data_IF_313155430833
#
_entry.id   IF_313155430833
#
_cell.length_a   1.000
_cell.length_b   1.000
_cell.length_c   1.000
_cell.angle_alpha   90.00
_cell.angle_beta   90.00
_cell.angle_gamma   90.00
#
_symmetry.space_group_name_H-M   'P 1'
#
loop_
_entity.id
_entity.type
_entity.pdbx_description
1 polymer ?
#
# COMPACT_ATOMS: atom_id res chain seq x y z
N UNK A 1 -13.77 -9.62 -7.14
CA UNK A 1 -14.68 -8.78 -6.72
C UNK A 1 -13.37 -8.00 -5.88
N UNK A 2 -12.46 -8.62 -5.48
CA UNK A 2 -11.51 -7.74 -4.83
C UNK A 2 -10.53 -6.92 -5.33
N UNK A 3 -9.91 -7.29 -6.91
CA UNK A 3 -9.57 -6.37 -7.84
C UNK A 3 -10.14 -4.62 -7.71
N UNK A 4 -11.94 -4.81 -8.03
CA UNK A 4 -12.70 -3.82 -8.21
C UNK A 4 -12.93 -3.19 -6.93
N UNK A 5 -12.34 -3.89 -6.03
CA UNK A 5 -12.92 -2.97 -4.34
C UNK A 5 -11.50 -2.24 -3.85
N UNK A 6 -10.04 -3.17 -4.29
CA UNK A 6 -8.60 -2.99 -3.37
C UNK A 6 -8.50 -2.00 -4.85
N UNK A 7 -7.85 -0.66 -5.30
CA UNK A 7 -7.59 -0.19 -5.93
C UNK A 7 -5.52 -0.38 -6.13
N UNK A 8 -5.20 -0.24 -5.07
CA UNK A 8 -3.73 0.24 -4.24
C UNK A 8 -3.55 0.04 -3.10
N UNK A 9 -2.51 -0.28 -2.52
CA UNK A 9 -1.84 -1.02 -1.18
C UNK A 9 -2.53 0.26 -0.09
N UNK A 10 -2.94 1.40 -0.79
CA UNK A 10 -3.41 2.26 0.14
C UNK A 10 -4.49 3.05 0.25
N UNK A 11 -5.35 2.41 -1.26
CA UNK A 11 -7.17 2.68 -1.74
C UNK A 11 -8.00 1.81 -2.14
N UNK A 12 -8.96 2.11 -1.20
CA UNK A 12 -9.98 1.65 -1.69
C UNK A 12 -11.12 1.99 -2.38
N UNK A 13 -11.74 1.87 -3.23
CA UNK A 13 -12.85 1.88 -4.29
C UNK A 13 -13.74 2.56 -3.26
N UNK A 14 -14.44 3.44 -3.70
CA UNK A 14 -15.85 3.97 -3.06
C UNK A 14 -17.20 2.74 -3.26
N UNK A 15 -17.17 2.37 -4.48
CA UNK A 15 -17.97 1.17 -4.37
C UNK A 15 -17.54 -0.19 -4.16
N UNK A 16 -16.37 -0.17 -3.71
CA UNK A 16 -16.44 -1.68 -2.20
C UNK A 16 -17.29 -1.69 -1.27
N UNK A 17 -18.36 -0.71 -0.81
CA UNK A 17 -19.51 -0.95 -0.03
C UNK A 17 -20.06 -0.07 -0.40
N UNK A 18 -21.59 0.08 -0.11
CA UNK A 18 -22.59 1.03 -0.49
C UNK A 18 -22.47 1.84 0.86
N UNK A 19 -21.77 1.31 2.17
CA UNK A 19 -21.52 2.05 3.61
C UNK A 19 -20.37 2.90 3.38
N UNK A 20 -18.95 2.76 2.77
CA UNK A 20 -17.71 3.32 2.20
C UNK A 20 -18.21 4.61 1.37
N UNK A 21 -19.15 4.21 0.98
CA UNK A 21 -19.70 5.11 -0.98
C UNK A 21 -20.33 6.16 0.33
N UNK A 22 -21.67 5.75 1.13
CA UNK A 22 -22.27 6.72 1.95
C UNK A 22 -21.24 7.43 3.04
N UNK A 23 -20.42 7.01 3.43
CA UNK A 23 -19.86 7.99 4.55
C UNK A 23 -18.62 8.61 3.63
N UNK A 24 -18.10 8.36 2.56
CA UNK A 24 -17.54 9.38 1.71
C UNK A 24 -17.95 10.30 1.74
N UNK A 25 -19.32 10.17 1.00
CA UNK A 25 -20.09 11.34 -0.12
C UNK A 25 -20.66 12.35 1.95
N UNK A 26 -20.61 11.92 2.56
CA UNK A 26 -20.85 12.72 4.16
C UNK A 26 -19.54 13.61 4.33
N UNK A 27 -18.57 12.99 4.22
CA UNK A 27 -17.21 13.47 4.23
C UNK A 27 -17.33 14.58 3.72
N UNK A 28 -17.28 14.66 2.09
CA UNK A 28 -17.16 15.38 1.17
C UNK A 28 -18.27 16.92 1.24
N UNK A 29 -19.40 16.64 2.03
CA UNK A 29 -20.38 17.17 1.98
C UNK A 29 -19.97 18.52 3.61
N UNK A 30 -19.46 17.72 4.86
CA UNK A 30 -18.60 18.09 5.49
C UNK A 30 -17.65 19.01 5.21
N UNK A 31 -16.46 18.46 4.40
CA UNK A 31 -15.86 19.52 4.12
C UNK A 31 -16.17 20.58 3.43
N UNK A 32 -17.13 20.57 2.54
CA UNK A 32 -17.66 21.57 1.73
C UNK A 32 -18.33 23.17 2.68
N UNK A 33 -18.71 22.02 3.23
CA UNK A 33 -19.73 22.99 4.08
C UNK A 33 -18.73 24.21 5.15
N UNK A 34 -17.32 23.51 5.79
CA UNK A 34 -16.34 23.93 6.74
C UNK A 34 -15.93 25.08 5.80
N UNK A 35 -15.77 24.33 4.07
CA UNK A 35 -14.99 25.41 3.23
C UNK A 35 -15.75 26.52 3.21
N UNK A 36 -17.07 26.49 2.80
CA UNK A 36 -17.96 27.67 2.82
C UNK A 36 -17.89 28.18 3.62
N UNK A 37 -18.02 27.81 5.15
CA UNK A 37 -17.87 28.86 6.43
C UNK A 37 -17.19 29.90 6.61
N UNK A 38 -16.35 28.92 6.62
CA UNK A 38 -14.58 29.92 6.59
C UNK A 38 -14.65 30.47 5.60
N UNK A 39 -14.67 30.57 3.96
CA UNK A 39 -14.49 31.37 3.11
C UNK A 39 -15.36 33.09 3.81
N UNK A 40 -16.44 32.38 4.06
CA UNK A 40 -17.04 33.74 4.64
C UNK A 40 -16.52 34.53 5.74
N UNK A 41 -15.46 33.56 6.60
CA UNK A 41 -14.90 34.50 7.62
C UNK A 41 -13.48 35.16 6.50
N UNK A 42 -13.20 34.53 5.36
CA UNK A 42 -11.54 35.33 4.68
C UNK A 42 -12.13 36.01 4.04
N UNK A 43 -13.59 36.05 3.33
CA UNK A 43 -14.23 37.15 2.65
C UNK A 43 -14.76 38.43 3.44
N UNK A 44 -14.60 38.49 4.74
CA UNK A 44 -14.84 39.52 5.46
C UNK A 44 -13.99 40.45 6.00
N UNK A 45 -14.41 42.16 5.30
CA UNK A 45 -13.80 42.97 5.86
C UNK A 45 -13.18 43.40 7.33
N UNK A 46 -14.37 43.12 7.93
CA UNK A 46 -14.20 42.81 9.82
C UNK A 46 -13.18 41.97 10.04
N UNK A 47 -13.14 40.41 9.31
CA UNK A 47 -12.65 39.45 9.86
C UNK A 47 -10.67 39.41 9.19
N UNK A 48 -10.99 39.88 8.42
CA UNK A 48 -9.49 40.01 7.29
C UNK A 48 -8.21 40.54 7.92
N UNK A 49 -9.06 41.67 8.48
CA UNK A 49 -7.42 42.24 9.46
C UNK A 49 -7.04 41.41 10.85
N UNK A 50 -7.98 40.94 11.48
CA UNK A 50 -7.20 39.75 12.34
C UNK A 50 -7.01 38.70 12.20
N UNK A 51 -6.95 38.30 11.21
CA UNK A 51 -5.89 37.25 10.12
C UNK A 51 -4.83 37.79 10.09
N UNK A 52 -3.23 36.87 10.33
CA UNK A 52 -2.16 36.70 9.61
C UNK A 52 -1.98 36.68 8.60
N UNK A 53 -3.04 35.29 7.75
CA UNK A 53 -2.86 35.22 6.42
C UNK A 53 -4.33 34.57 6.22
N UNK A 54 -4.99 35.19 4.93
CA UNK A 54 -6.37 35.36 4.41
C UNK A 54 -6.03 33.44 3.68
N UNK A 55 -5.93 32.30 4.33
CA UNK A 55 -6.27 31.09 3.93
C UNK A 55 -6.69 29.85 5.63
N UNK A 56 -7.06 28.74 4.37
CA UNK A 56 -7.69 27.78 5.42
C UNK A 56 -6.47 26.90 5.59
N UNK A 57 -6.24 26.75 7.02
CA UNK A 57 -5.56 25.04 7.29
C UNK A 57 -5.67 24.35 7.98
N UNK A 58 -5.20 23.21 8.30
CA UNK A 58 -5.37 22.32 9.26
C UNK A 58 -4.40 22.20 10.33
N UNK A 59 -4.93 22.12 11.55
CA UNK A 59 -3.85 21.38 12.75
C UNK A 59 -4.65 20.41 13.56
N UNK A 60 -4.08 19.53 14.26
CA UNK A 60 -4.65 18.55 14.56
C UNK A 60 -5.94 17.54 13.96
N UNK A 61 -5.79 17.69 12.60
CA UNK A 61 -7.17 17.25 12.37
C UNK A 61 -8.07 17.99 11.85
N UNK A 62 -8.30 19.33 11.83
CA UNK A 62 -8.98 20.19 12.26
C UNK A 62 -8.72 21.35 10.88
N UNK A 63 -10.18 22.12 10.63
CA UNK A 63 -9.67 23.21 9.68
C UNK A 63 -9.46 24.45 11.13
N UNK A 64 -8.49 25.06 10.39
CA UNK A 64 -8.48 26.32 11.83
C UNK A 64 -7.89 28.02 10.68
N UNK A 65 -8.54 28.65 11.12
CA UNK A 65 -7.90 30.01 10.72
C UNK A 65 -6.15 30.95 11.51
N UNK A 66 -5.70 30.90 10.46
CA UNK A 66 -4.19 32.07 11.56
C UNK A 66 -4.50 33.41 11.70
N UNK A 67 -4.84 33.42 13.11
CA UNK A 67 -5.35 34.92 13.84
C UNK A 67 -4.24 35.17 14.39
N UNK A 68 -3.62 36.64 14.60
CA UNK A 68 -3.05 37.26 14.59
C UNK A 68 -3.30 37.32 16.54
N UNK A 69 -2.31 37.30 17.65
CA UNK A 69 -2.28 36.70 18.78
C UNK A 69 -2.97 37.81 19.41
N UNK A 70 -2.77 38.97 18.92
CA UNK A 70 -3.05 40.05 19.59
C UNK A 70 -4.96 40.86 19.26
N UNK A 71 -5.19 39.67 18.46
CA UNK A 71 -6.97 39.71 18.16
C UNK A 71 -7.81 38.36 18.39
N UNK A 72 -7.21 37.80 19.29
CA UNK A 72 -7.79 36.54 20.12
C UNK A 72 -8.88 36.87 20.32
N UNK A 73 -9.24 37.67 21.17
CA UNK A 73 -10.35 37.97 21.65
C UNK A 73 -11.56 38.14 20.80
N UNK A 74 -11.43 38.83 19.52
CA UNK A 74 -12.01 39.04 17.89
C UNK A 74 -12.58 38.02 17.51
N UNK A 75 -11.92 37.18 17.84
CA UNK A 75 -12.26 35.98 16.75
C UNK A 75 -12.50 34.56 18.04
N UNK A 76 -14.53 34.37 18.25
CA UNK A 76 -14.35 33.26 18.97
C UNK A 76 -14.50 31.72 18.83
N UNK A 77 -13.46 31.15 19.24
CA UNK A 77 -13.28 29.82 19.03
C UNK A 77 -12.38 29.09 19.73
N UNK A 78 -11.85 28.21 19.37
CA UNK A 78 -10.94 27.13 20.20
C UNK A 78 -9.57 27.18 19.51
N UNK A 79 -8.80 27.35 20.36
CA UNK A 79 -6.92 27.59 19.70
C UNK A 79 -6.62 26.03 19.82
N UNK A 80 -5.95 25.51 18.98
CA UNK A 80 -5.47 24.35 18.64
C UNK A 80 -3.56 24.35 18.54
N UNK A 81 -3.51 25.47 18.55
CA UNK A 81 -1.99 25.55 17.98
C UNK A 81 -1.48 27.01 18.14
N UNK A 82 0.10 27.23 18.15
CA UNK A 82 0.49 28.48 18.18
C UNK A 82 1.87 28.35 17.11
N UNK A 83 2.29 29.82 16.72
CA UNK A 83 3.50 29.38 16.10
C UNK A 83 4.90 29.51 16.77
N UNK A 84 5.81 29.32 16.56
CA UNK A 84 6.66 29.02 17.52
C UNK A 84 7.53 30.43 17.78
N UNK A 85 6.55 31.72 16.74
CA UNK A 85 7.17 32.95 18.15
C UNK A 85 5.82 33.84 18.70
N UNK A 86 4.55 32.89 18.70
CA UNK A 86 3.97 33.15 19.63
C UNK A 86 2.86 34.38 18.87
N UNK A 87 3.25 35.05 17.32
CA UNK A 87 2.89 35.49 16.93
C UNK A 87 0.90 35.55 16.34
N UNK A 88 0.84 34.32 15.98
CA UNK A 88 -0.17 33.74 15.10
C UNK A 88 -0.61 32.30 16.65
N UNK A 89 -2.19 32.33 16.44
CA UNK A 89 -2.63 31.35 17.03
C UNK A 89 -3.31 30.82 16.35
N UNK A 90 -3.66 29.55 15.90
CA UNK A 90 -4.39 28.54 15.17
C UNK A 90 -5.76 28.32 15.78
N UNK A 91 -7.07 29.01 15.19
CA UNK A 91 -8.42 28.99 15.95
C UNK A 91 -9.69 28.57 14.98
N UNK A 92 -9.92 27.44 15.64
CA UNK A 92 -11.27 26.81 15.13
C UNK A 92 -12.20 27.19 15.39
N UNK A 93 -13.24 28.62 14.37
CA UNK A 93 -14.61 29.25 14.29
C UNK A 93 -14.94 28.38 15.26
N UNK A 94 -16.23 28.78 16.67
CA UNK A 94 -17.42 28.48 17.20
C UNK A 94 -18.21 27.55 16.32
N UNK A 95 -18.46 28.38 14.94
CA UNK A 95 -18.89 28.05 13.47
C UNK A 95 -19.00 27.02 13.23
N UNK A 96 -17.38 26.20 13.16
CA UNK A 96 -17.32 25.15 12.59
C UNK A 96 -17.35 23.72 13.58
N UNK A 97 -17.22 24.31 14.73
CA UNK A 97 -16.72 23.06 15.71
C UNK A 97 -17.39 21.77 15.72
N UNK A 98 -18.68 21.92 15.64
CA UNK A 98 -19.63 21.00 15.01
C UNK A 98 -19.53 19.98 14.10
N UNK A 99 -19.08 20.78 12.95
CA UNK A 99 -18.86 20.17 11.71
C UNK A 99 -17.51 19.49 11.87
N UNK A 100 -16.35 20.35 12.00
CA UNK A 100 -14.94 19.44 12.47
C UNK A 100 -15.68 18.15 13.33
N UNK A 101 -16.12 18.35 14.55
CA UNK A 101 -16.63 16.90 15.03
C UNK A 101 -17.32 15.80 14.38
N UNK A 102 -18.02 16.44 13.86
CA UNK A 102 -18.54 15.69 12.72
C UNK A 102 -17.97 14.89 11.96
N UNK A 103 -16.95 15.14 11.16
CA UNK A 103 -16.16 14.92 10.09
C UNK A 103 -15.41 14.01 10.91
N UNK A 104 -14.58 14.53 12.12
CA UNK A 104 -13.92 13.39 12.67
C UNK A 104 -14.61 12.23 13.22
N UNK A 105 -16.10 12.44 13.33
CA UNK A 105 -16.70 10.71 13.38
C UNK A 105 -16.93 10.00 12.03
N UNK A 106 -17.23 10.62 10.97
CA UNK A 106 -17.07 10.07 9.95
C UNK A 106 -15.60 9.45 9.27
N UNK A 107 -14.64 10.00 9.60
CA UNK A 107 -13.37 9.55 9.25
C UNK A 107 -13.57 8.47 9.89
N UNK A 108 -13.97 8.00 11.47
CA UNK A 108 -13.83 7.02 12.28
C UNK A 108 -14.77 5.88 11.58
N UNK A 109 -15.69 6.07 11.08
CA UNK A 109 -16.76 5.45 10.19
C UNK A 109 -15.73 5.04 9.02
N UNK A 110 -15.47 5.67 8.11
CA UNK A 110 -14.95 5.49 7.31
C UNK A 110 -14.06 4.64 7.50
N UNK A 111 -13.12 4.54 8.42
CA UNK A 111 -11.87 3.37 9.41
C UNK A 111 -12.55 2.27 9.20
N UNK A 112 -13.50 2.18 9.82
CA UNK A 112 -15.06 1.36 10.69
C UNK A 112 -15.09 -0.01 8.75
N UNK A 113 -15.60 1.04 8.18
CA UNK A 113 -15.78 0.48 7.15
C UNK A 113 -14.84 -0.09 6.19
N UNK A 114 -14.18 0.49 6.04
CA UNK A 114 -12.76 -0.19 5.62
C UNK A 114 -12.26 -1.50 6.06
N UNK A 115 -12.06 -1.99 7.01
CA UNK A 115 -11.87 -2.55 7.93
C UNK A 115 -12.84 -4.15 7.62
N UNK A 116 -13.87 -3.54 7.74
CA UNK A 116 -15.59 -4.36 7.62
C UNK A 116 -14.85 -4.87 6.10
N UNK A 117 -14.40 -4.60 5.05
CA UNK A 117 -14.09 -4.93 3.95
C UNK A 117 -12.64 -5.90 3.92
N UNK A 118 -12.08 -5.13 4.66
CA UNK A 118 -11.01 -5.69 4.39
C UNK A 118 -10.68 -7.17 5.11
N UNK A 119 -11.60 -7.16 6.24
CA UNK A 119 -12.00 -8.50 6.90
C UNK A 119 -12.90 -9.81 6.45
N UNK A 120 -13.53 -9.02 5.98
CA UNK A 120 -14.45 -9.85 4.48
C UNK A 120 -13.53 -10.66 3.82
N UNK A 121 -12.61 -10.09 2.82
CA UNK A 121 -11.86 -10.20 1.84
C UNK A 121 -10.55 -11.49 2.59
N UNK A 122 -10.32 -11.32 3.59
CA UNK A 122 -9.67 -12.18 4.58
C UNK A 122 -9.91 -13.56 5.08
N UNK A 123 -11.40 -13.48 5.38
CA UNK A 123 -12.27 -14.53 5.56
C UNK A 123 -12.50 -15.19 4.39
N UNK A 124 -12.75 -14.54 3.12
CA UNK A 124 -12.79 -15.01 2.04
C UNK A 124 -12.16 -16.20 1.15
N UNK A 125 -10.53 -15.54 1.64
CA UNK A 125 -9.49 -15.90 0.53
C UNK A 125 -8.97 -17.04 2.14
N UNK A 126 -9.18 -16.69 2.99
CA UNK A 126 -9.07 -17.89 4.51
C UNK A 126 -9.58 -19.12 3.94
N UNK A 127 -10.58 -19.23 3.53
CA UNK A 127 -11.42 -20.51 2.96
C UNK A 127 -10.73 -21.13 2.35
N UNK A 128 -10.29 -20.42 1.26
CA UNK A 128 -9.08 -21.23 -0.33
C UNK A 128 -7.67 -20.99 -0.11
N UNK A 129 -7.23 -20.65 1.68
CA UNK A 129 -5.74 -20.71 1.89
C UNK A 129 -4.67 -22.23 1.75
N UNK A 130 -5.46 -23.21 1.94
CA UNK A 130 -5.09 -24.02 1.42
C UNK A 130 -4.92 -24.83 -0.21
N UNK A 131 -6.11 -24.22 -0.98
CA UNK A 131 -5.87 -24.82 -1.93
C UNK A 131 -4.58 -23.65 -2.63
N UNK A 132 -4.47 -22.44 -2.12
CA UNK A 132 -3.34 -21.28 -3.04
C UNK A 132 -2.34 -21.95 -2.57
N UNK A 133 -2.11 -22.63 -1.19
CA UNK A 133 -0.73 -23.23 -0.68
C UNK A 133 -0.33 -23.95 -1.69
N UNK A 134 -1.43 -25.17 -2.07
CA UNK A 134 -1.27 -25.69 -2.55
C UNK A 134 -0.65 -25.47 -4.44
N UNK A 135 -1.24 -24.91 -4.70
CA UNK A 135 -0.96 -24.31 -6.11
C UNK A 135 0.77 -23.69 -5.46
N UNK A 136 1.05 -22.65 -5.07
CA UNK A 136 2.10 -21.96 -4.96
C UNK A 136 3.49 -23.31 -5.02
N UNK A 137 3.06 -23.92 -4.07
CA UNK A 137 4.14 -25.45 -4.24
C UNK A 137 4.24 -26.02 -5.41
N UNK A 138 3.28 -26.27 -6.29
CA UNK A 138 3.52 -26.91 -7.08
C UNK A 138 3.50 -25.75 -8.70
N UNK A 139 3.39 -24.41 -8.51
CA UNK A 139 4.29 -23.64 -9.06
C UNK A 139 5.70 -23.87 -8.86
N UNK A 140 6.30 -23.62 -7.76
CA UNK A 140 7.80 -23.45 -7.34
C UNK A 140 8.33 -24.98 -8.16
N UNK A 141 7.62 -25.77 -7.95
CA UNK A 141 8.19 -27.14 -8.62
C UNK A 141 7.80 -27.75 -9.76
N UNK A 142 7.10 -26.58 -11.07
CA UNK A 142 6.96 -26.47 -12.41
C UNK A 142 8.24 -25.27 -12.89
N UNK A 143 8.46 -24.64 -11.90
CA UNK A 143 9.63 -23.56 -12.21
C UNK A 143 10.73 -24.04 -12.15
N UNK A 144 11.18 -25.05 -11.14
CA UNK A 144 11.97 -25.82 -10.84
C UNK A 144 12.12 -26.60 -11.85
N UNK A 145 11.17 -28.06 -12.57
CA UNK A 145 11.09 -28.70 -13.74
C UNK A 145 11.78 -27.75 -14.65
N UNK A 146 10.56 -26.76 -15.36
CA UNK A 146 10.73 -25.80 -16.40
C UNK A 146 13.03 -25.65 -16.91
N UNK A 147 13.00 -24.89 -15.18
CA UNK A 147 14.72 -24.16 -15.34
C UNK A 147 15.68 -25.28 -15.28
N UNK A 148 15.06 -26.70 -14.85
CA UNK A 148 16.42 -28.09 -15.84
C UNK A 148 16.36 -28.25 -16.72
N UNK A 149 14.86 -28.06 -17.43
CA UNK A 149 15.12 -28.22 -18.84
C UNK A 149 15.48 -27.59 -19.74
N UNK A 150 15.66 -26.00 -19.60
CA UNK A 150 15.84 -25.11 -20.22
C UNK A 150 17.84 -25.33 -20.35
N UNK A 151 18.08 -25.29 -19.11
CA UNK A 151 19.10 -25.87 -19.11
C UNK A 151 19.91 -26.87 -19.59
N UNK A 152 19.31 -27.99 -19.50
CA UNK A 152 19.73 -28.87 -20.14
C UNK A 152 20.00 -29.14 -21.72
N UNK A 153 18.64 -28.33 -22.70
CA UNK A 153 18.66 -27.51 -23.69
C UNK A 153 19.83 -26.80 -23.84
N UNK A 154 20.51 -25.88 -23.11
CA UNK A 154 21.37 -24.94 -23.21
C UNK A 154 22.71 -25.83 -23.26
N UNK A 155 23.07 -26.91 -22.46
CA UNK A 155 24.23 -27.45 -22.03
C UNK A 155 24.34 -28.71 -22.99
N UNK A 156 23.10 -29.23 -23.63
CA UNK A 156 23.05 -29.96 -25.01
C UNK A 156 23.46 -31.27 -23.87
N UNK A 157 22.31 -31.59 -22.70
CA UNK A 157 22.56 -32.50 -21.98
C UNK A 157 21.35 -33.91 -22.02
N UNK A 158 21.46 -34.54 -21.81
CA UNK A 158 20.91 -35.99 -21.50
C UNK A 158 20.78 -36.47 -20.28
N UNK A 159 19.66 -36.80 -19.89
CA UNK A 159 19.20 -37.40 -18.38
C UNK A 159 20.51 -39.01 -18.31
N UNK A 160 20.88 -38.33 -16.65
CA UNK A 160 21.71 -39.06 -15.93
C UNK A 160 21.31 -40.38 -15.68
N UNK A 161 21.89 -41.35 -15.95
CA UNK A 161 21.11 -42.93 -15.39
C UNK A 161 21.91 -42.67 -13.71
N UNK A 162 21.08 -42.64 -12.82
CA UNK A 162 22.08 -42.84 -11.82
C UNK A 162 22.07 -44.16 -10.92
N UNK A 163 23.41 -44.68 -10.38
CA UNK A 163 23.45 -45.81 -9.72
C UNK A 163 23.95 -45.67 -8.43
N UNK A 164 24.07 -46.67 -7.65
CA UNK A 164 25.14 -47.09 -6.01
C UNK A 164 26.10 -47.84 -6.44
N UNK A 165 26.46 -48.00 -7.39
CA UNK A 165 27.65 -49.33 -7.89
C UNK A 165 28.87 -48.32 -7.46
N UNK A 166 29.11 -47.01 -6.68
CA UNK A 166 30.36 -46.28 -6.98
C UNK A 166 31.26 -46.16 -7.81
N UNK A 167 30.46 -45.94 -9.05
CA UNK A 167 31.26 -45.97 -9.86
C UNK A 167 30.54 -44.66 -10.96
N UNK A 168 31.04 -43.93 -11.63
CA UNK A 168 30.97 -42.95 -12.86
C UNK A 168 31.27 -43.38 -13.77
N UNK A 169 30.60 -43.51 -14.92
CA UNK A 169 30.83 -43.36 -16.52
C UNK A 169 30.22 -42.70 -17.13
N UNK A 170 31.04 -41.50 -18.10
CA UNK A 170 30.65 -40.45 -18.71
C UNK A 170 31.22 -40.86 -19.96
N UNK A 171 30.27 -40.40 -20.68
CA UNK A 171 30.51 -40.71 -22.19
C UNK A 171 30.38 -39.51 -22.99
N UNK A 172 31.51 -38.75 -23.84
CA UNK A 172 31.55 -37.82 -24.28
C UNK A 172 30.91 -36.30 -23.89
N UNK A 173 31.86 -36.64 -22.56
CA UNK A 173 31.59 -35.41 -21.29
C UNK A 173 31.87 -34.03 -22.14
N UNK A 174 31.37 -32.52 -21.41
CA UNK A 174 31.62 -31.62 -22.15
C UNK A 174 31.58 -30.59 -21.01
N UNK A 175 32.53 -29.99 -20.94
CA UNK A 175 32.49 -28.61 -19.74
C UNK A 175 31.76 -27.86 -19.77
N UNK A 176 30.28 -27.56 -18.83
CA UNK A 176 29.43 -26.63 -19.15
C UNK A 176 29.61 -25.04 -19.55
N UNK A 177 30.95 -24.54 -19.16
CA UNK A 177 31.40 -23.31 -18.73
C UNK A 177 32.19 -22.78 -20.35
N UNK A 178 32.27 -24.17 -20.88
CA UNK A 178 33.65 -23.68 -22.03
C UNK A 178 32.52 -23.17 -23.31
N UNK A 179 32.78 -22.56 -24.31
CA UNK A 179 32.40 -22.46 -25.59
C UNK A 179 31.72 -23.66 -25.94
N UNK A 180 30.74 -24.40 -26.66
CA UNK A 180 30.20 -25.45 -27.66
C UNK A 180 30.82 -25.62 -28.14
N UNK A 181 31.39 -24.81 -28.98
CA UNK A 181 32.38 -24.81 -30.07
C UNK A 181 33.73 -25.28 -30.13
N UNK A 182 34.27 -24.85 -28.84
CA UNK A 182 35.40 -25.09 -28.57
C UNK A 182 35.55 -26.54 -27.82
N UNK A 183 34.61 -26.49 -27.08
CA UNK A 183 34.59 -27.93 -26.13
C UNK A 183 35.02 -29.27 -26.50
N UNK A 184 35.84 -29.83 -26.17
CA UNK A 184 36.55 -31.08 -26.80
C UNK A 184 35.90 -31.96 -25.71
N UNK A 185 34.68 -33.06 -26.06
CA UNK A 185 34.41 -33.85 -25.64
C UNK A 185 35.11 -35.28 -25.16
N UNK A 186 34.96 -35.41 -24.12
CA UNK A 186 36.06 -36.46 -23.58
C UNK A 186 35.24 -37.67 -22.49
N UNK A 187 35.56 -39.16 -22.57
CA UNK A 187 34.80 -40.15 -21.99
C UNK A 187 35.92 -40.28 -20.55
N UNK A 188 34.93 -40.24 -19.56
CA UNK A 188 35.82 -40.51 -18.24
C UNK A 188 34.80 -41.61 -17.70
N UNK A 189 36.09 -42.21 -16.64
CA UNK A 189 35.41 -43.37 -15.40
C UNK A 189 36.20 -43.41 -14.57
N UNK A 190 35.38 -43.86 -13.55
CA UNK A 190 36.33 -43.77 -12.17
C UNK A 190 35.41 -44.84 -11.45
N UNK A 191 36.06 -45.95 -10.10
CA UNK A 191 35.56 -46.54 -9.65
C UNK A 191 35.59 -47.59 -9.89
N UNK A 192 35.55 -47.80 -11.11
CA UNK A 192 35.65 -49.90 -11.50
C UNK A 192 36.97 -50.36 -11.76
N UNK A 193 38.10 -50.02 -11.54
CA UNK A 193 39.41 -50.49 -11.92
C UNK A 193 40.41 -49.44 -10.88
N UNK A 194 40.46 -48.14 -10.67
CA UNK A 194 40.39 -46.95 -9.69
C UNK A 194 40.06 -46.80 -8.87
N UNK A 195 40.50 -46.36 -7.61
CA UNK A 195 39.61 -45.73 -6.45
C UNK A 195 40.99 -44.08 -6.56
#
# INVERSE_FOLDING_TARGET
EIFAAILSEEEIADSASPGLASVRRKIRSANERIRDKLNGYLHSSSMARYLQDAIITMRQGRYVLPVRAEYRSQVPGIVHDQSSSGATLFIEPMAIVEINNDLRGLMGEERAEIEKILQRFSEEISQEAGALLENQRILAELDFIFAKGALARQMRAVQPKINEAGYIDIKRGRHPLIDPEAVVPSDLWIGKDFT
#
